data_IF_837713762873
#
_entry.id   IF_837713762873
#
_cell.length_a   1.000
_cell.length_b   1.000
_cell.length_c   1.000
_cell.angle_alpha   90.00
_cell.angle_beta   90.00
_cell.angle_gamma   90.00
#
_symmetry.space_group_name_H-M   'P 1'
#
loop_
_entity.id
_entity.type
_entity.pdbx_description
1 polymer ?
#
# COMPACT_ATOMS: atom_id res chain seq x y z
N UNK A 1 48.14 -21.57 3.18
CA UNK A 1 47.18 -20.75 2.56
C UNK A 1 45.99 -20.42 2.17
N UNK A 2 45.06 -19.67 2.51
CA UNK A 2 43.56 -20.20 2.30
C UNK A 2 42.85 -19.29 1.56
N UNK A 3 43.90 -17.87 1.27
CA UNK A 3 43.11 -16.82 0.76
C UNK A 3 43.31 -16.22 -1.00
N UNK A 4 43.53 -17.51 -1.57
CA UNK A 4 43.46 -17.46 -3.09
C UNK A 4 42.11 -17.91 -3.41
N UNK A 5 41.34 -18.65 -2.92
CA UNK A 5 40.43 -19.48 -3.44
C UNK A 5 39.09 -18.24 -3.10
N UNK A 6 38.90 -17.35 -2.25
CA UNK A 6 37.82 -16.36 -1.86
C UNK A 6 37.65 -15.42 -2.51
N UNK A 7 38.71 -15.37 -3.70
CA UNK A 7 39.10 -13.69 -4.35
C UNK A 7 38.39 -14.24 -5.82
N UNK A 8 38.73 -15.73 -6.40
CA UNK A 8 38.45 -16.41 -7.15
C UNK A 8 36.82 -16.19 -7.68
N UNK A 9 35.81 -16.65 -6.00
CA UNK A 9 34.72 -17.15 -6.11
C UNK A 9 33.84 -16.04 -6.53
N UNK A 10 34.60 -14.25 -5.43
CA UNK A 10 34.05 -13.33 -5.55
C UNK A 10 33.79 -12.69 -6.86
N UNK A 11 35.27 -12.50 -7.53
CA UNK A 11 35.29 -11.89 -9.49
C UNK A 11 34.31 -12.99 -10.11
N UNK A 12 33.89 -14.23 -10.08
CA UNK A 12 33.19 -15.35 -11.09
C UNK A 12 31.58 -14.42 -10.27
N UNK A 13 31.39 -14.48 -9.29
CA UNK A 13 29.91 -13.88 -8.30
C UNK A 13 29.68 -12.40 -9.51
N UNK A 14 30.84 -11.62 -9.18
CA UNK A 14 30.46 -10.09 -9.74
C UNK A 14 30.49 -10.52 -10.96
N UNK A 15 30.88 -11.06 -12.20
CA UNK A 15 30.69 -11.37 -13.37
C UNK A 15 29.21 -12.16 -14.08
N UNK A 16 28.83 -13.15 -12.96
CA UNK A 16 27.24 -13.50 -12.98
C UNK A 16 26.57 -12.60 -12.45
N UNK A 17 26.15 -11.61 -11.85
CA UNK A 17 26.15 -10.86 -11.17
C UNK A 17 25.69 -9.95 -12.62
N UNK A 18 26.65 -8.94 -12.92
CA UNK A 18 26.57 -8.13 -14.26
C UNK A 18 26.15 -8.97 -15.76
N UNK A 19 26.16 -10.02 -15.71
CA UNK A 19 25.83 -10.75 -16.90
C UNK A 19 24.22 -10.97 -16.50
N UNK A 20 23.43 -10.98 -15.59
CA UNK A 20 22.38 -11.10 -14.94
C UNK A 20 21.74 -9.86 -15.47
N UNK A 21 22.15 -8.87 -14.90
CA UNK A 21 21.77 -7.44 -14.90
C UNK A 21 21.96 -6.81 -16.46
N UNK A 22 22.41 -7.50 -17.17
CA UNK A 22 22.63 -6.98 -18.53
C UNK A 22 21.73 -7.73 -19.41
N UNK A 23 21.84 -9.11 -19.20
CA UNK A 23 20.64 -10.36 -19.75
C UNK A 23 19.35 -8.97 -19.42
N UNK A 24 18.82 -9.19 -18.09
CA UNK A 24 17.55 -8.43 -17.68
C UNK A 24 17.43 -7.13 -18.50
N UNK A 25 18.06 -6.25 -18.40
CA UNK A 25 17.93 -4.94 -19.02
C UNK A 25 17.79 -4.71 -20.61
N UNK A 26 18.58 -5.59 -20.68
CA UNK A 26 18.32 -6.41 -22.22
C UNK A 26 17.34 -6.83 -23.25
N UNK A 27 16.86 -7.54 -21.79
CA UNK A 27 15.35 -8.10 -22.12
C UNK A 27 14.23 -7.51 -22.33
N UNK A 28 14.80 -5.93 -20.76
CA UNK A 28 13.27 -5.05 -20.49
C UNK A 28 13.57 -3.78 -21.99
N UNK A 29 14.64 -3.65 -22.32
CA UNK A 29 14.69 -2.62 -23.47
C UNK A 29 14.01 -3.67 -24.66
N UNK A 30 14.51 -5.11 -24.99
CA UNK A 30 14.02 -5.59 -26.68
C UNK A 30 11.99 -5.54 -25.86
N UNK A 31 11.84 -5.75 -25.15
CA UNK A 31 10.41 -5.86 -24.61
C UNK A 31 9.81 -4.98 -24.59
N UNK A 32 10.21 -3.73 -24.33
CA UNK A 32 9.43 -2.41 -24.74
C UNK A 32 9.69 -1.53 -26.63
N UNK A 33 10.37 -2.07 -26.47
CA UNK A 33 10.99 -1.83 -28.24
C UNK A 33 9.84 -2.97 -29.14
N UNK A 34 9.44 -3.90 -28.80
CA UNK A 34 8.71 -4.85 -29.22
C UNK A 34 6.84 -4.72 -29.14
N UNK A 35 6.92 -4.21 -27.82
CA UNK A 35 5.56 -3.17 -27.92
C UNK A 35 5.45 -1.97 -28.31
N UNK A 36 5.86 -1.50 -29.09
CA UNK A 36 5.89 -0.05 -29.55
C UNK A 36 5.70 0.41 -28.48
N UNK A 37 6.46 0.22 -27.15
CA UNK A 37 6.20 1.68 -25.87
C UNK A 37 7.16 2.50 -26.35
N UNK A 38 6.77 4.03 -26.61
CA UNK A 38 7.85 4.73 -26.21
C UNK A 38 8.07 5.45 -24.99
N UNK A 39 9.11 5.23 -24.28
CA UNK A 39 9.23 6.11 -23.09
C UNK A 39 9.15 7.19 -23.04
N UNK A 40 8.33 7.80 -22.82
CA UNK A 40 8.00 9.41 -22.99
C UNK A 40 8.69 10.42 -21.78
N UNK A 41 9.40 9.79 -20.89
CA UNK A 41 9.94 10.40 -19.58
C UNK A 41 9.78 11.35 -19.56
N UNK A 42 10.29 12.77 -20.72
CA UNK A 42 10.13 14.24 -20.48
C UNK A 42 8.76 14.59 -20.34
N UNK A 43 8.02 13.75 -20.63
CA UNK A 43 6.14 14.13 -19.81
C UNK A 43 5.99 14.09 -18.41
N UNK A 44 6.58 13.80 -17.48
CA UNK A 44 5.96 13.32 -16.23
C UNK A 44 6.62 14.71 -15.31
N UNK A 45 7.15 15.64 -15.87
CA UNK A 45 7.70 17.13 -15.07
C UNK A 45 6.43 17.62 -15.04
N UNK A 46 5.48 17.50 -16.55
CA UNK A 46 4.52 17.93 -16.11
C UNK A 46 2.99 17.41 -15.13
N UNK A 47 3.33 16.21 -14.76
CA UNK A 47 2.14 15.76 -13.55
C UNK A 47 2.64 15.59 -12.90
N UNK A 48 3.83 16.45 -12.19
CA UNK A 48 4.53 16.92 -11.33
C UNK A 48 3.89 18.38 -11.20
N UNK A 49 4.38 19.20 -11.80
CA UNK A 49 4.03 20.73 -12.00
C UNK A 49 3.56 21.09 -13.22
N UNK A 50 2.82 22.00 -13.59
CA UNK A 50 3.03 22.67 -14.74
C UNK A 50 2.21 24.03 -14.73
N UNK A 51 3.03 25.07 -15.56
CA UNK A 51 2.86 26.68 -16.03
C UNK A 51 1.34 26.81 -16.77
N UNK A 52 0.65 27.19 -15.92
CA UNK A 52 -0.43 27.76 -16.84
C UNK A 52 -1.08 29.19 -16.99
N UNK A 53 -1.51 30.40 -17.45
CA UNK A 53 -2.00 31.32 -17.90
C UNK A 53 -2.01 32.08 -16.52
N UNK A 54 -2.40 31.15 -15.27
CA UNK A 54 -2.79 31.81 -14.22
C UNK A 54 -1.63 31.27 -13.33
N UNK A 55 -1.00 30.80 -13.45
CA UNK A 55 0.30 30.27 -12.80
C UNK A 55 1.04 29.00 -12.55
N UNK A 56 1.78 28.57 -11.04
CA UNK A 56 2.27 27.05 -11.09
C UNK A 56 1.02 26.48 -10.11
N UNK A 57 0.76 25.31 -10.98
CA UNK A 57 -0.18 24.19 -10.63
C UNK A 57 0.23 22.70 -10.49
N UNK A 58 -0.41 22.30 -9.56
CA UNK A 58 0.07 20.92 -9.33
C UNK A 58 -0.96 20.24 -9.69
N UNK A 59 0.63 19.35 -10.49
CA UNK A 59 0.24 17.58 -11.39
C UNK A 59 -0.85 16.80 -10.62
N UNK A 60 -1.45 15.61 -11.55
CA UNK A 60 -2.17 14.54 -10.95
C UNK A 60 -1.30 13.86 -10.38
N UNK A 61 0.03 13.55 -10.50
CA UNK A 61 0.80 12.69 -9.72
C UNK A 61 0.92 13.81 -7.68
N UNK A 62 1.05 14.32 -8.27
CA UNK A 62 1.47 15.41 -6.83
C UNK A 62 -0.35 15.22 -6.05
N UNK A 63 -1.31 15.18 -6.67
CA UNK A 63 -2.49 15.50 -6.32
C UNK A 63 -3.17 14.29 -5.68
N UNK A 64 -2.81 12.69 -6.72
CA UNK A 64 -2.65 11.45 -6.34
C UNK A 64 -2.00 11.12 -5.18
N UNK A 65 -0.77 11.49 -4.82
CA UNK A 65 0.30 11.97 -3.25
C UNK A 65 -0.83 12.30 -2.46
N UNK A 66 -1.38 13.61 -2.10
CA UNK A 66 -1.69 14.18 -1.70
C UNK A 66 -2.84 13.57 -0.94
N UNK A 67 -3.66 12.66 -1.76
CA UNK A 67 -4.99 11.94 -1.77
C UNK A 67 -4.61 11.07 -0.62
N UNK A 68 -3.50 10.17 -1.14
CA UNK A 68 -2.61 9.01 -0.51
C UNK A 68 -2.57 9.62 1.24
N UNK A 69 -1.78 10.19 1.07
CA UNK A 69 -1.14 10.60 2.45
C UNK A 69 -2.69 11.03 3.37
N UNK A 70 -3.09 11.95 2.86
CA UNK A 70 -4.33 12.27 3.61
C UNK A 70 -5.73 11.21 4.21
N UNK A 71 -5.77 9.85 2.80
CA UNK A 71 -6.61 9.09 3.60
C UNK A 71 -5.55 7.87 4.60
N UNK A 72 -4.37 7.59 4.39
CA UNK A 72 -3.59 6.98 4.97
C UNK A 72 -3.64 7.53 6.96
N UNK A 73 -3.28 9.24 6.60
CA UNK A 73 -3.03 9.52 8.31
C UNK A 73 -4.58 9.62 8.98
N UNK A 74 -5.83 9.92 7.98
CA UNK A 74 -6.83 9.50 8.67
C UNK A 74 -7.08 8.22 9.19
N UNK A 75 -6.70 7.28 8.39
CA UNK A 75 -7.11 5.76 8.78
C UNK A 75 -6.29 5.55 9.47
N UNK A 76 -4.97 5.53 10.05
CA UNK A 76 -4.47 5.33 11.12
C UNK A 76 -4.63 5.93 12.06
N UNK A 77 -5.27 7.43 12.22
CA UNK A 77 -5.95 8.01 13.56
C UNK A 77 -6.77 6.89 13.81
N UNK A 78 -7.68 6.91 13.25
CA UNK A 78 -9.00 5.90 13.33
C UNK A 78 -8.61 4.43 13.65
N UNK A 79 -7.52 3.93 12.96
CA UNK A 79 -7.23 2.14 13.56
C UNK A 79 -6.60 2.54 15.09
N UNK A 80 -5.72 3.31 15.56
CA UNK A 80 -5.40 3.62 16.77
C UNK A 80 -6.39 3.67 17.85
N UNK A 81 -8.01 4.04 17.43
CA UNK A 81 -8.71 4.13 18.36
C UNK A 81 -9.25 3.22 18.40
N UNK A 82 -9.66 2.33 17.00
CA UNK A 82 -10.37 1.08 17.44
C UNK A 82 -9.63 0.09 17.59
N UNK A 83 -8.25 -0.33 17.43
CA UNK A 83 -7.38 -1.23 18.00
C UNK A 83 -7.09 -1.10 19.75
N UNK A 84 -7.51 0.21 20.22
CA UNK A 84 -7.23 0.42 21.76
C UNK A 84 -8.39 -0.16 22.10
N UNK A 85 -9.92 0.16 21.27
CA UNK A 85 -11.10 -0.53 21.87
C UNK A 85 -11.31 -1.65 21.47
N UNK A 86 -10.67 -2.36 20.48
CA UNK A 86 -10.67 -3.83 20.08
C UNK A 86 -9.82 -4.24 21.59
N UNK A 87 -8.53 -4.38 21.93
CA UNK A 87 -7.92 -4.32 22.99
C UNK A 87 -8.64 -4.31 24.12
N UNK A 88 -9.11 -3.23 24.55
CA UNK A 88 -9.74 -3.26 25.96
C UNK A 88 -11.10 -4.65 25.90
N UNK A 89 -11.83 -3.98 24.85
CA UNK A 89 -13.29 -5.34 24.89
C UNK A 89 -12.27 -6.81 24.77
N UNK A 90 -11.15 -7.00 24.32
CA UNK A 90 -10.73 -8.35 24.50
C UNK A 90 -9.97 -9.13 25.77
N UNK A 91 -9.58 -8.16 26.39
CA UNK A 91 -9.44 -7.73 28.08
C UNK A 91 -10.31 -7.81 29.44
N UNK A 92 -11.78 -7.34 28.83
CA UNK A 92 -13.16 -7.13 29.24
C UNK A 92 -13.33 -7.98 30.05
N UNK A 93 -13.46 -8.14 31.17
CA UNK A 93 -14.51 -9.37 32.07
C UNK A 93 -16.28 -10.10 31.57
N UNK A 94 -16.52 -9.15 30.82
CA UNK A 94 -18.01 -9.16 30.44
C UNK A 94 -17.88 -10.03 29.01
N UNK A 95 -18.40 -11.76 29.19
CA UNK A 95 -18.38 -12.15 27.84
C UNK A 95 -18.73 -11.74 26.64
N UNK A 96 -20.06 -10.89 26.53
CA UNK A 96 -20.09 -10.13 25.35
C UNK A 96 -19.29 -9.40 24.83
N UNK A 97 -18.34 -7.82 25.25
CA UNK A 97 -17.31 -7.53 25.34
C UNK A 97 -16.23 -7.93 24.10
N UNK A 98 -15.97 -9.33 24.82
CA UNK A 98 -14.92 -10.23 24.41
C UNK A 98 -15.30 -10.87 23.28
N UNK A 99 -16.24 -11.62 22.99
CA UNK A 99 -16.98 -11.78 22.15
C UNK A 99 -17.09 -11.18 20.79
N UNK A 100 -17.98 -9.91 20.93
CA UNK A 100 -17.70 -8.59 19.85
C UNK A 100 -15.88 -8.48 19.08
N UNK A 101 -15.35 -8.90 20.20
CA UNK A 101 -13.34 -8.16 19.56
C UNK A 101 -13.28 -9.42 18.91
N UNK A 102 -13.93 -10.93 19.36
CA UNK A 102 -13.00 -11.98 18.76
C UNK A 102 -13.79 -12.31 17.11
N UNK A 103 -15.09 -11.91 17.31
CA UNK A 103 -15.77 -11.96 15.90
C UNK A 103 -15.27 -10.89 14.68
N UNK A 104 -15.15 -9.70 15.50
CA UNK A 104 -14.32 -8.71 14.55
C UNK A 104 -13.00 -8.75 13.80
N UNK A 105 -11.84 -9.82 15.01
CA UNK A 105 -10.38 -9.95 14.53
C UNK A 105 -10.49 -11.25 13.76
N UNK A 106 -11.49 -11.95 14.30
CA UNK A 106 -11.78 -13.44 13.31
C UNK A 106 -11.95 -12.88 11.78
N UNK A 107 -13.10 -11.89 11.31
CA UNK A 107 -13.06 -11.47 10.07
C UNK A 107 -12.92 -10.72 9.43
N UNK A 108 -12.07 -10.00 10.25
CA UNK A 108 -10.71 -9.35 9.42
C UNK A 108 -8.93 -9.60 9.15
N UNK A 109 -9.55 -10.47 9.96
CA UNK A 109 -7.57 -11.14 9.75
C UNK A 109 -7.57 -12.66 9.08
N UNK A 110 -9.09 -12.91 8.53
CA UNK A 110 -9.17 -14.47 7.75
C UNK A 110 -9.77 -13.17 5.92
N UNK A 111 -9.89 -12.52 5.86
CA UNK A 111 -10.83 -11.94 4.74
C UNK A 111 -9.29 -11.22 4.58
N UNK A 112 -9.10 -11.00 2.81
CA UNK A 112 -8.47 -9.52 2.24
C UNK A 112 -8.48 -8.51 2.61
N UNK A 113 -8.10 -7.64 2.51
CA UNK A 113 -8.22 -6.12 2.49
C UNK A 113 -8.65 -5.60 1.04
N UNK A 114 -8.40 -6.26 0.39
CA UNK A 114 -9.26 -6.18 -1.01
C UNK A 114 -10.98 -6.10 -1.05
N UNK A 115 -10.99 -6.99 -0.66
CA UNK A 115 -12.46 -7.84 -0.50
C UNK A 115 -12.92 -6.89 0.41
N UNK A 116 -12.61 -6.67 1.60
CA UNK A 116 -13.24 -5.59 2.42
C UNK A 116 -13.22 -4.50 2.07
N UNK A 117 -12.70 -3.79 1.29
CA UNK A 117 -12.35 -2.56 0.79
C UNK A 117 -13.51 -2.61 -0.56
N UNK A 118 -13.77 -3.60 -1.09
CA UNK A 118 -15.31 -3.83 -2.35
C UNK A 118 -16.37 -3.90 -1.35
N UNK A 119 -16.55 -4.87 -0.61
CA UNK A 119 -17.64 -4.92 -0.02
C UNK A 119 -18.08 -3.25 1.04
N UNK A 120 -17.07 -3.17 1.49
CA UNK A 120 -17.30 -1.59 2.41
C UNK A 120 -18.08 -0.58 1.00
N UNK A 121 -17.34 -0.68 0.23
CA UNK A 121 -17.43 0.63 -1.01
C UNK A 121 -19.03 0.42 -2.20
N UNK A 122 -18.71 -0.94 -2.60
CA UNK A 122 -19.99 -1.32 -3.78
C UNK A 122 -21.06 -1.66 -2.60
N UNK A 123 -21.08 -2.49 -1.18
CA UNK A 123 -22.03 -2.48 -0.69
C UNK A 123 -22.60 -2.03 0.19
N UNK A 124 -21.77 -1.36 1.05
CA UNK A 124 -22.10 -0.67 2.23
C UNK A 124 -22.46 0.76 1.68
N UNK A 125 -21.72 1.12 0.85
CA UNK A 125 -21.37 2.59 0.23
C UNK A 125 -22.80 2.99 0.09
N UNK A 126 -23.38 2.13 -0.98
CA UNK A 126 -24.72 3.12 -1.58
C UNK A 126 -26.07 3.02 -0.02
N UNK A 127 -26.02 1.74 0.67
CA UNK A 127 -26.29 1.27 1.65
C UNK A 127 -26.65 2.99 2.72
N UNK A 128 -25.19 3.41 3.40
CA UNK A 128 -25.28 4.14 4.14
C UNK A 128 -25.00 5.62 3.45
N UNK A 129 -24.71 5.54 2.24
CA UNK A 129 -24.38 7.16 1.67
C UNK A 129 -23.01 7.47 1.49
N UNK A 130 -22.02 6.49 1.86
CA UNK A 130 -20.58 6.65 1.77
C UNK A 130 -19.93 7.17 0.47
N UNK A 131 -19.35 8.31 0.74
CA UNK A 131 -18.43 8.62 -0.64
C UNK A 131 -17.24 7.26 -0.96
N UNK A 132 -16.40 7.52 -2.37
CA UNK A 132 -15.33 6.87 -2.36
C UNK A 132 -14.16 6.92 -1.26
N UNK A 133 -14.14 8.21 -0.77
CA UNK A 133 -13.17 8.23 0.25
C UNK A 133 -13.06 8.09 1.29
N UNK A 134 -14.72 8.37 2.20
CA UNK A 134 -15.16 7.72 3.14
C UNK A 134 -14.96 6.59 3.55
N UNK A 135 -15.54 5.86 2.37
CA UNK A 135 -15.47 4.19 1.95
C UNK A 135 -14.17 3.21 2.48
N UNK A 136 -12.66 4.41 1.63
CA UNK A 136 -11.68 3.97 1.57
C UNK A 136 -11.01 3.86 3.39
N UNK A 137 -11.49 4.91 3.86
CA UNK A 137 -10.82 5.53 5.51
C UNK A 137 -11.62 4.40 5.95
N UNK A 138 -13.11 3.97 6.09
CA UNK A 138 -13.10 3.22 6.90
C UNK A 138 -12.87 1.88 7.03
N UNK A 139 -12.68 1.27 5.52
CA UNK A 139 -12.12 0.00 5.24
C UNK A 139 -10.58 0.01 5.94
N UNK A 140 -9.81 1.03 5.81
CA UNK A 140 -8.21 0.67 6.26
C UNK A 140 -8.56 1.21 7.31
N UNK A 141 -9.19 2.12 8.17
CA UNK A 141 -9.32 2.13 10.10
C UNK A 141 -9.88 0.68 10.37
N UNK A 142 -10.66 -0.35 9.70
CA UNK A 142 -11.11 -1.27 10.41
C UNK A 142 -9.62 -2.81 10.08
N UNK A 143 -9.23 -2.55 8.89
CA UNK A 143 -8.34 -3.58 8.83
C UNK A 143 -7.15 -3.21 9.39
N UNK A 144 -6.51 -1.96 9.29
CA UNK A 144 -5.26 -1.63 10.24
C UNK A 144 -5.83 -1.92 11.77
N UNK A 145 -6.59 -1.53 12.24
CA UNK A 145 -7.24 -1.67 13.98
C UNK A 145 -7.25 -2.86 13.91
N UNK A 146 -7.35 -4.13 13.22
CA UNK A 146 -7.83 -5.21 14.15
C UNK A 146 -5.91 -5.48 13.99
N UNK A 147 -5.00 -5.62 13.07
CA UNK A 147 -3.98 -5.64 13.51
C UNK A 147 -3.06 -5.07 14.95
N UNK A 148 -3.39 -3.74 14.96
CA UNK A 148 -2.89 -2.71 16.13
C UNK A 148 -3.47 -3.27 17.76
N UNK A 149 -4.55 -3.73 17.56
CA UNK A 149 -5.02 -4.45 18.28
C UNK A 149 -4.26 -5.50 18.81
N UNK A 150 -3.85 -6.03 18.33
CA UNK A 150 -2.94 -7.30 18.56
C UNK A 150 -1.44 -6.63 18.91
N UNK A 151 -0.93 -5.86 18.59
CA UNK A 151 0.10 -5.05 19.17
C UNK A 151 -0.18 -4.54 20.73
N UNK A 152 -1.14 -3.69 20.81
CA UNK A 152 -1.76 -3.06 22.23
C UNK A 152 -1.58 -4.33 23.28
#
# INVERSE_FOLDING_TARGET
MPFSKRTASVLLDIFQYLLIVSLLGWLFIRSGEQLGYNWQWYRISRYLFFLDETGLHTGLLIRGLLVTLKISAISMAFSIIIGLLTALFRLSEAPFARLLARVYLEITRNTPLLIQIFFIYFVLGPILGLERFTAAIVALSLFEGAYISEII
#
